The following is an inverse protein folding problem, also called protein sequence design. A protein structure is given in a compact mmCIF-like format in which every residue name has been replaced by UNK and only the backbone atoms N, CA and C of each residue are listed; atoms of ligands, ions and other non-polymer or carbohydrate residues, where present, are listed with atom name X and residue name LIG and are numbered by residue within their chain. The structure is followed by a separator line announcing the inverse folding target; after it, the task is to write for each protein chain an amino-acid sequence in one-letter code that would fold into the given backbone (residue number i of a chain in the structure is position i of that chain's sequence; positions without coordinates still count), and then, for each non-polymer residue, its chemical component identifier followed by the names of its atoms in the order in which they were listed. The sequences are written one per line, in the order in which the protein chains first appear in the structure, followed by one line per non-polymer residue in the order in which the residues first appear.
data_IF_930848488669
#
_entry.id   IF_930848488669
#
_cell.length_a   1.000
_cell.length_b   1.000
_cell.length_c   1.000
_cell.angle_alpha   90.00
_cell.angle_beta   90.00
_cell.angle_gamma   90.00
#
_symmetry.space_group_name_H-M   'P 1'
#
loop_
_entity.id
_entity.type
_entity.pdbx_description
1 polymer ?
#
# COMPACT_ATOMS: atom_id res chain seq x y z
N UNK A 1 -3.77 18.32 2.09
CA UNK A 1 -4.13 18.30 0.56
C UNK A 1 -5.71 18.24 0.51
N UNK A 2 -6.47 18.96 0.75
CA UNK A 2 -7.61 18.86 1.03
C UNK A 2 -8.45 19.43 0.14
N UNK A 3 -7.54 20.63 -0.83
CA UNK A 3 -8.38 21.52 -1.12
C UNK A 3 -9.19 21.28 -2.85
N UNK A 4 -8.85 20.21 -3.61
CA UNK A 4 -9.59 19.63 -4.68
C UNK A 4 -11.16 19.32 -4.08
N UNK A 5 -11.18 18.71 -3.07
CA UNK A 5 -12.63 18.39 -2.10
C UNK A 5 -13.41 19.65 -2.26
N UNK A 6 -12.89 20.69 -2.08
CA UNK A 6 -13.32 22.03 -1.98
C UNK A 6 -14.58 22.33 -3.28
N UNK A 7 -12.93 22.23 -4.30
CA UNK A 7 -13.37 22.34 -6.03
C UNK A 7 -14.55 21.84 -6.12
N UNK A 8 -14.47 20.26 -5.84
CA UNK A 8 -15.43 19.32 -6.50
C UNK A 8 -16.70 19.57 -6.05
N UNK A 9 -16.74 19.84 -4.43
CA UNK A 9 -18.09 20.49 -3.99
C UNK A 9 -19.05 21.98 -4.58
N UNK A 10 -17.71 22.57 -4.48
CA UNK A 10 -18.32 24.27 -5.20
C UNK A 10 -19.31 23.60 -6.82
N UNK A 11 -17.98 23.36 -7.71
CA UNK A 11 -18.79 22.73 -9.17
C UNK A 11 -19.92 22.27 -8.82
N UNK A 12 -20.12 21.30 -8.05
CA UNK A 12 -21.37 20.54 -7.62
C UNK A 12 -22.46 21.70 -7.50
N UNK A 13 -21.61 22.41 -6.07
CA UNK A 13 -23.23 23.18 -5.43
C UNK A 13 -23.60 24.22 -6.53
N UNK A 14 -22.55 24.34 -7.48
CA UNK A 14 -23.10 25.63 -8.91
C UNK A 14 -23.95 25.12 -9.76
N UNK A 15 -23.61 23.64 -9.83
CA UNK A 15 -24.37 22.98 -11.02
C UNK A 15 -26.05 22.55 -9.93
N UNK A 16 -26.22 22.52 -8.61
CA UNK A 16 -27.83 22.33 -8.12
C UNK A 16 -28.41 23.24 -8.49
N UNK A 17 -27.95 24.61 -8.62
CA UNK A 17 -28.43 26.28 -8.20
C UNK A 17 -28.84 26.64 -9.60
N UNK A 18 -28.27 26.49 -10.92
CA UNK A 18 -28.64 26.59 -12.39
C UNK A 18 -29.29 25.22 -12.98
N UNK A 19 -30.43 25.52 -13.20
CA UNK A 19 -31.15 24.25 -14.31
C UNK A 19 -30.86 25.33 -15.94
N UNK A 20 -30.00 25.81 -15.63
CA UNK A 20 -29.56 25.99 -17.22
C UNK A 20 -27.95 24.78 -17.14
N UNK A 21 -27.61 24.46 -18.31
CA UNK A 21 -26.64 23.59 -18.92
C UNK A 21 -25.80 24.51 -18.91
N UNK A 22 -24.90 24.29 -17.92
CA UNK A 22 -23.43 25.19 -17.71
C UNK A 22 -22.51 24.32 -18.95
N UNK A 23 -22.45 24.90 -19.56
CA UNK A 23 -21.44 23.95 -21.27
C UNK A 23 -20.03 24.73 -20.62
N UNK A 24 -19.39 24.19 -19.98
CA UNK A 24 -18.04 24.31 -19.51
C UNK A 24 -17.13 24.76 -21.01
N UNK A 25 -16.88 25.40 -21.16
CA UNK A 25 -15.89 25.59 -22.35
C UNK A 25 -14.54 24.91 -22.79
N UNK A 26 -14.43 24.34 -23.44
CA UNK A 26 -13.32 23.51 -23.75
C UNK A 26 -12.22 23.61 -23.28
N UNK A 27 -11.90 24.89 -23.45
CA UNK A 27 -10.59 25.11 -22.84
C UNK A 27 -10.13 25.35 -21.59
N UNK A 28 -11.53 25.16 -20.63
CA UNK A 28 -11.19 25.34 -19.26
C UNK A 28 -11.29 23.85 -18.88
N UNK A 29 -11.75 22.91 -19.51
CA UNK A 29 -11.83 21.74 -19.26
C UNK A 29 -10.55 20.47 -19.57
N UNK A 30 -9.95 21.47 -20.95
CA UNK A 30 -8.44 21.19 -21.01
C UNK A 30 -6.96 21.55 -19.88
N UNK A 31 -7.46 22.84 -19.48
CA UNK A 31 -6.71 23.29 -18.73
C UNK A 31 -6.55 22.77 -17.11
N UNK A 32 -7.50 22.46 -16.65
CA UNK A 32 -8.04 21.70 -15.62
C UNK A 32 -6.81 20.22 -15.88
N UNK A 33 -7.34 19.63 -17.13
CA UNK A 33 -6.29 18.50 -17.32
C UNK A 33 -4.71 18.57 -17.15
N UNK A 34 -4.22 19.90 -17.84
CA UNK A 34 -2.99 19.97 -18.11
C UNK A 34 -2.63 20.60 -16.31
N UNK A 35 -3.23 21.39 -15.69
CA UNK A 35 -3.00 21.45 -14.36
C UNK A 35 -3.04 20.55 -13.40
N UNK A 36 -3.96 19.56 -13.74
CA UNK A 36 -3.95 17.90 -13.37
C UNK A 36 -2.69 16.63 -13.60
N UNK A 37 -2.42 17.35 -14.34
CA UNK A 37 -0.95 16.32 -15.26
C UNK A 37 0.65 16.91 -14.57
N UNK A 38 0.34 18.14 -14.27
CA UNK A 38 1.75 18.87 -13.92
C UNK A 38 1.64 18.98 -12.39
N UNK A 39 -0.06 18.75 -11.70
CA UNK A 39 0.56 18.45 -10.11
C UNK A 39 0.78 17.24 -10.10
N UNK A 40 0.59 16.42 -10.69
CA UNK A 40 1.16 14.92 -10.61
C UNK A 40 2.60 14.73 -10.85
N UNK A 41 2.90 15.33 -12.05
CA UNK A 41 4.54 15.39 -12.64
C UNK A 41 5.47 15.88 -11.32
N UNK A 42 5.21 16.91 -11.18
CA UNK A 42 5.56 18.02 -10.12
C UNK A 42 6.02 17.33 -8.52
N UNK A 43 4.74 16.17 -7.89
CA UNK A 43 4.59 15.92 -7.04
C UNK A 43 5.71 14.77 -6.54
N UNK A 44 6.41 14.70 -5.90
CA UNK A 44 7.20 13.95 -5.14
C UNK A 44 6.59 12.61 -4.35
N UNK A 45 5.31 12.82 -3.57
CA UNK A 45 4.83 11.83 -3.28
C UNK A 45 4.32 10.65 -4.72
N UNK A 46 3.35 11.31 -5.32
CA UNK A 46 3.44 10.20 -7.15
C UNK A 46 4.29 9.23 -7.28
N UNK A 47 5.29 10.17 -7.63
CA UNK A 47 7.15 9.78 -8.32
C UNK A 47 7.18 8.11 -7.16
N UNK A 48 7.15 8.42 -5.83
CA UNK A 48 7.31 7.52 -4.80
C UNK A 48 6.51 6.35 -5.07
N UNK A 49 5.31 6.68 -4.98
CA UNK A 49 4.02 5.47 -5.02
C UNK A 49 4.00 4.97 -6.43
N UNK A 50 4.49 5.15 -7.69
CA UNK A 50 5.12 4.83 -8.92
C UNK A 50 5.88 3.95 -8.69
N UNK A 51 7.28 4.38 -7.93
CA UNK A 51 8.56 3.68 -7.93
C UNK A 51 8.18 2.35 -6.94
N UNK A 52 7.19 2.56 -6.09
CA UNK A 52 7.03 1.83 -4.93
C UNK A 52 6.35 0.70 -5.56
N UNK A 53 5.29 0.97 -6.79
CA UNK A 53 4.04 0.13 -7.02
C UNK A 53 5.02 -0.95 -8.11
N UNK A 54 5.72 0.29 -9.28
CA UNK A 54 6.48 -0.93 -9.86
C UNK A 54 7.96 -1.20 -10.21
N UNK A 55 8.69 -1.24 -9.31
CA UNK A 55 9.79 -1.22 -8.75
C UNK A 55 9.98 -2.24 -7.16
N UNK A 56 9.12 -1.80 -5.80
CA UNK A 56 9.45 -2.00 -4.61
C UNK A 56 8.26 -3.21 -4.54
N UNK A 57 6.96 -3.39 -4.90
CA UNK A 57 6.36 -4.13 -5.42
C UNK A 57 6.03 -5.68 -5.46
N UNK A 58 6.69 -5.78 -7.05
CA UNK A 58 7.11 -6.94 -7.28
C UNK A 58 8.52 -7.46 -6.90
N UNK A 59 9.23 -6.74 -5.82
CA UNK A 59 10.44 -7.79 -5.07
C UNK A 59 10.11 -8.03 -3.52
N UNK A 60 9.18 -7.42 -3.35
CA UNK A 60 8.36 -7.07 -1.88
C UNK A 60 7.74 -8.32 -2.01
N UNK A 61 6.85 -8.62 -3.19
CA UNK A 61 5.93 -9.86 -3.33
C UNK A 61 6.66 -11.05 -3.41
N UNK A 62 8.19 -11.19 -4.12
CA UNK A 62 8.73 -12.60 -3.99
C UNK A 62 9.09 -12.91 -2.81
N UNK A 63 9.85 -11.32 -2.00
CA UNK A 63 10.25 -12.23 -0.64
C UNK A 63 9.18 -12.46 0.16
N UNK A 64 7.70 -11.89 0.18
CA UNK A 64 6.68 -12.80 0.72
C UNK A 64 6.63 -14.02 0.23
N UNK A 65 6.12 -14.13 -0.59
CA UNK A 65 6.04 -15.85 -1.39
C UNK A 65 6.99 -16.82 -0.90
N UNK A 66 8.23 -16.40 -0.61
CA UNK A 66 9.28 -17.22 -1.02
C UNK A 66 9.35 -17.31 1.15
N UNK A 67 8.61 -16.72 2.11
CA UNK A 67 8.94 -16.53 3.31
C UNK A 67 7.38 -17.81 3.42
N UNK A 68 6.41 -17.45 2.87
CA UNK A 68 4.87 -18.02 2.33
C UNK A 68 5.62 -19.75 2.48
N UNK A 69 6.45 -19.90 1.55
CA UNK A 69 6.80 -20.89 0.91
C UNK A 69 7.52 -21.82 2.24
N UNK A 70 8.74 -21.33 3.00
CA UNK A 70 9.56 -21.48 3.98
C UNK A 70 8.73 -21.59 5.50
N UNK A 71 7.81 -21.16 5.23
CA UNK A 71 6.76 -21.19 6.46
C UNK A 71 6.00 -23.01 6.35
N UNK A 72 5.37 -23.15 5.36
CA UNK A 72 4.68 -24.28 4.53
C UNK A 72 5.35 -25.58 4.70
N UNK A 73 7.06 -25.06 4.43
CA UNK A 73 7.69 -26.61 4.80
C UNK A 73 8.03 -26.59 5.97
N UNK A 74 8.11 -25.98 6.93
CA UNK A 74 8.51 -25.86 8.15
C UNK A 74 7.16 -27.02 8.82
N UNK A 75 6.43 -26.44 8.38
CA UNK A 75 5.10 -27.40 8.93
C UNK A 75 5.45 -28.59 9.13
N UNK A 76 5.29 -28.91 7.45
CA UNK A 76 5.44 -30.41 7.11
C UNK A 76 6.71 -31.07 7.68
N UNK A 77 7.74 -30.16 8.25
CA UNK A 77 8.76 -30.95 9.56
C UNK A 77 8.52 -30.86 10.89
N UNK A 78 7.10 -30.63 10.97
CA UNK A 78 6.55 -30.97 12.06
C UNK A 78 7.01 -29.75 13.49
N UNK A 79 7.96 -28.88 12.92
CA UNK A 79 8.34 -27.66 13.82
C UNK A 79 7.30 -26.94 14.83
N UNK A 80 6.75 -26.94 16.01
CA UNK A 80 5.76 -26.10 16.58
C UNK A 80 6.15 -24.75 16.78
N UNK A 81 7.53 -24.19 16.36
CA UNK A 81 7.34 -22.17 17.03
C UNK A 81 8.86 -22.55 15.72
N UNK A 82 8.19 -21.67 14.86
CA UNK A 82 9.05 -21.32 13.78
C UNK A 82 9.79 -19.76 13.68
N UNK A 83 10.96 -19.45 13.24
CA UNK A 83 11.57 -18.02 13.21
C UNK A 83 11.97 -17.63 11.75
N UNK A 84 10.83 -16.53 10.87
CA UNK A 84 11.05 -15.96 9.58
C UNK A 84 11.94 -14.98 9.69
N UNK A 85 13.09 -15.08 8.35
CA UNK A 85 13.96 -14.27 8.50
C UNK A 85 13.21 -13.00 7.88
N UNK A 86 13.73 -11.81 8.35
CA UNK A 86 13.11 -10.66 8.74
C UNK A 86 13.30 -9.92 6.76
N UNK A 87 12.26 -9.02 6.47
CA UNK A 87 12.22 -8.20 5.00
C UNK A 87 13.58 -7.82 4.71
N UNK A 88 13.88 -7.27 3.49
CA UNK A 88 14.77 -5.92 3.28
C UNK A 88 14.18 -4.77 3.20
N UNK A 89 15.01 -4.29 3.75
CA UNK A 89 14.55 -2.38 4.29
C UNK A 89 13.89 -1.89 3.11
N UNK A 90 13.95 -2.58 1.54
CA UNK A 90 12.88 -2.01 0.68
C UNK A 90 11.07 -2.31 0.87
N UNK A 91 10.87 -2.24 1.92
CA UNK A 91 9.24 -2.04 2.00
C UNK A 91 8.28 -0.75 1.57
N UNK A 92 7.69 -1.63 0.21
CA UNK A 92 6.78 0.29 -0.36
C UNK A 92 6.42 1.46 0.60
N UNK A 93 6.42 2.22 0.84
CA UNK A 93 6.29 3.09 1.90
C UNK A 93 4.81 3.20 1.69
N UNK A 94 4.38 3.40 0.09
CA UNK A 94 2.88 4.18 0.47
C UNK A 94 1.91 2.65 0.17
N UNK A 95 2.11 1.51 0.53
CA UNK A 95 1.37 0.36 0.50
C UNK A 95 1.71 -0.08 2.32
N UNK A 96 0.90 0.23 2.92
CA UNK A 96 0.76 0.02 4.59
C UNK A 96 0.51 -1.60 4.78
N UNK A 97 1.73 -2.29 5.04
CA UNK A 97 1.32 -3.90 5.53
C UNK A 97 1.52 -3.97 7.01
N UNK A 98 1.41 -4.23 7.96
CA UNK A 98 1.80 -4.64 8.64
C UNK A 98 2.25 -6.22 8.58
N UNK A 99 3.27 -6.48 9.13
CA UNK A 99 3.82 -7.70 8.68
C UNK A 99 4.15 -8.84 10.44
N UNK A 100 4.76 -9.83 10.01
CA UNK A 100 5.29 -10.36 11.57
C UNK A 100 6.49 -9.72 11.97
N UNK A 101 6.34 -9.23 13.39
CA UNK A 101 7.48 -8.68 13.44
C UNK A 101 8.31 -9.35 14.82
N UNK A 102 9.16 -8.75 15.48
CA UNK A 102 10.11 -9.17 16.66
C UNK A 102 9.09 -10.21 18.17
N UNK A 103 8.07 -9.43 18.08
CA UNK A 103 7.16 -9.67 19.51
C UNK A 103 6.57 -10.85 19.09
N UNK A 104 6.51 -12.14 19.34
CA UNK A 104 5.50 -13.20 19.01
C UNK A 104 4.20 -13.07 19.68
N UNK A 105 3.92 -12.17 20.53
CA UNK A 105 2.60 -11.90 21.25
C UNK A 105 2.13 -10.63 20.13
N UNK A 106 2.39 -10.14 19.44
CA UNK A 106 2.18 -8.81 18.58
C UNK A 106 0.96 -9.62 17.43
N UNK A 107 -0.42 -8.64 17.49
CA UNK A 107 -1.85 -9.28 16.76
C UNK A 107 -0.83 -9.96 15.31
N UNK A 108 -0.34 -9.30 14.38
CA UNK A 108 -0.34 -9.81 13.55
C UNK A 108 0.47 -11.31 13.38
N UNK A 109 1.39 -11.15 14.28
CA UNK A 109 2.51 -12.63 14.69
C UNK A 109 1.22 -13.76 15.35
N UNK A 110 0.23 -13.59 15.67
CA UNK A 110 -0.82 -14.34 16.30
C UNK A 110 -1.63 -14.60 15.13
N UNK A 111 -2.48 -13.64 14.40
CA UNK A 111 -2.84 -13.90 13.30
C UNK A 111 -2.37 -14.98 12.07
N UNK A 112 -0.99 -14.86 12.08
CA UNK A 112 0.12 -15.67 10.50
C UNK A 112 -0.03 -17.20 11.72
N UNK A 113 0.32 -17.45 12.85
CA UNK A 113 0.70 -18.29 13.54
C UNK A 113 -0.50 -19.37 13.59
N UNK A 114 -1.67 -18.47 13.83
CA UNK A 114 -3.36 -19.10 13.63
C UNK A 114 -3.51 -19.77 12.40
N UNK A 115 -3.12 -19.03 11.15
CA UNK A 115 -3.55 -19.29 9.87
C UNK A 115 -2.55 -20.74 9.35
N UNK A 116 -1.39 -20.52 10.14
CA UNK A 116 -0.59 -21.50 9.51
C UNK A 116 -0.32 -22.74 10.75
N UNK A 117 -1.40 -22.69 11.86
CA UNK A 117 -1.41 -23.48 12.82
C UNK A 117 -0.07 -24.05 13.88
N UNK A 118 0.60 -22.88 13.84
CA UNK A 118 1.97 -22.94 15.02
C UNK A 118 1.42 -22.20 16.31
N UNK A 119 2.00 -22.60 17.16
CA UNK A 119 2.45 -22.18 18.43
C UNK A 119 2.90 -21.08 18.55
N UNK A 120 3.43 -20.65 17.72
CA UNK A 120 4.50 -18.91 17.67
C UNK A 120 4.62 -19.01 16.59
N UNK A 121 4.94 -17.84 15.87
CA UNK A 121 5.79 -17.54 14.60
C UNK A 121 6.76 -15.77 15.29
N UNK A 122 7.87 -15.61 14.84
CA UNK A 122 8.63 -14.36 15.26
C UNK A 122 9.34 -14.16 14.07
N UNK A 123 10.09 -12.76 13.92
CA UNK A 123 11.01 -13.06 13.00
C UNK A 123 12.58 -13.18 13.46
N UNK A 124 13.33 -13.67 13.06
CA UNK A 124 14.85 -13.65 13.25
C UNK A 124 15.38 -12.53 13.33
N UNK A 125 16.11 -11.99 14.46
CA UNK A 125 17.24 -10.53 14.19
C UNK A 125 18.52 -10.71 13.14
N UNK A 126 18.14 -9.62 12.54
CA UNK A 126 19.04 -9.57 11.42
C UNK A 126 20.31 -9.42 12.00
N UNK A 127 21.51 -10.54 12.06
CA UNK A 127 23.11 -10.13 12.46
C UNK A 127 23.38 -9.06 11.35
#
# INVERSE_FOLDING_TARGET
MGWFLGIIVLINSLGERQTETIIVPKYIAISAWVVMIVGIVFDSHFGQATYDLFINAPRYHSELQNRYESIAKNITENEKSFRVPALNKRIPKTIYLDDITLDPTYWSNECYAKFFNLDSIAITNKR
#
